data_IF_722711718586
#
_entry.id   IF_722711718586
#
_cell.length_a   1.000
_cell.length_b   1.000
_cell.length_c   1.000
_cell.angle_alpha   90.00
_cell.angle_beta   90.00
_cell.angle_gamma   90.00
#
_symmetry.space_group_name_H-M   'P 1'
#
loop_
_entity.id
_entity.type
_entity.pdbx_description
1 polymer ?
#
# COMPACT_ATOMS: atom_id res chain seq x y z
N UNK A 1 -6.09 33.70 9.74
CA UNK A 1 -7.14 32.98 9.95
C UNK A 1 -6.31 31.09 9.78
N UNK A 2 -6.07 30.85 11.17
CA UNK A 2 -5.84 29.58 11.51
C UNK A 2 -6.61 28.37 11.57
N UNK A 3 -6.88 27.52 10.39
CA UNK A 3 -8.18 26.78 11.41
C UNK A 3 -7.16 25.32 12.27
N UNK A 4 -7.71 24.85 13.25
CA UNK A 4 -7.29 24.07 14.07
C UNK A 4 -7.76 22.74 13.66
N UNK A 5 -7.11 21.54 12.35
CA UNK A 5 -7.56 20.83 12.00
C UNK A 5 -8.15 19.75 13.07
N UNK A 6 -9.35 19.44 13.39
CA UNK A 6 -9.49 18.73 14.45
C UNK A 6 -9.79 17.29 14.19
N UNK A 7 -8.64 17.00 14.45
CA UNK A 7 -8.53 15.22 14.15
C UNK A 7 -9.31 14.30 14.44
N UNK A 8 -10.23 13.50 13.49
CA UNK A 8 -11.58 12.65 13.90
C UNK A 8 -11.10 11.49 14.77
N UNK A 9 -11.84 11.98 15.93
CA UNK A 9 -11.45 10.88 17.08
C UNK A 9 -12.32 9.48 16.45
N UNK A 10 -11.39 8.64 16.87
CA UNK A 10 -11.19 6.71 16.16
C UNK A 10 -12.18 6.58 17.77
N UNK A 11 -13.31 6.20 16.81
CA UNK A 11 -14.11 5.10 17.67
C UNK A 11 -13.73 3.57 17.79
N UNK A 12 -13.51 3.85 19.15
CA UNK A 12 -12.72 2.59 19.98
C UNK A 12 -13.55 1.26 19.90
N UNK A 13 -15.13 1.43 19.70
CA UNK A 13 -15.93 0.80 20.19
C UNK A 13 -15.87 -0.52 18.90
N UNK A 14 -15.07 -0.07 17.70
CA UNK A 14 -15.40 -0.24 16.66
C UNK A 14 -14.06 -1.71 16.53
N UNK A 15 -13.66 -3.00 16.61
CA UNK A 15 -13.49 -4.10 16.73
C UNK A 15 -13.32 -4.20 15.43
N UNK A 16 -12.15 -5.08 15.39
CA UNK A 16 -11.93 -5.75 14.03
C UNK A 16 -12.83 -6.77 14.35
N UNK A 17 -13.62 -8.20 13.27
CA UNK A 17 -13.56 -9.12 13.38
C UNK A 17 -13.00 -10.18 14.62
N UNK A 18 -13.96 -11.04 15.20
CA UNK A 18 -13.32 -11.66 16.22
C UNK A 18 -13.71 -13.03 16.20
N UNK A 19 -14.55 -13.83 15.22
CA UNK A 19 -14.85 -15.01 14.68
C UNK A 19 -13.69 -15.42 13.71
N UNK A 20 -14.52 -17.03 13.74
CA UNK A 20 -13.95 -17.90 13.05
C UNK A 20 -13.69 -17.21 11.25
N UNK A 21 -12.53 -17.53 10.76
CA UNK A 21 -12.70 -16.82 9.64
C UNK A 21 -12.95 -17.80 8.35
N UNK A 22 -14.04 -17.46 7.34
CA UNK A 22 -14.35 -17.98 6.81
C UNK A 22 -14.00 -19.55 5.56
N UNK A 23 -14.30 -20.25 5.46
CA UNK A 23 -13.34 -21.56 5.14
C UNK A 23 -13.07 -21.21 3.82
N UNK A 24 -11.89 -21.42 3.66
CA UNK A 24 -11.06 -20.84 2.67
C UNK A 24 -10.36 -19.51 2.63
N UNK A 25 -10.62 -18.72 3.58
CA UNK A 25 -10.67 -17.51 3.69
C UNK A 25 -8.30 -17.50 4.10
N UNK A 26 -7.46 -16.76 2.75
CA UNK A 26 -6.20 -16.61 3.00
C UNK A 26 -6.01 -15.95 4.40
N UNK A 27 -4.87 -16.63 5.43
CA UNK A 27 -4.56 -15.60 6.66
C UNK A 27 -4.32 -13.55 6.39
N UNK A 28 -4.75 -13.08 7.30
CA UNK A 28 -4.37 -11.62 6.74
C UNK A 28 -2.92 -11.79 6.71
N UNK A 29 -2.31 -11.02 5.85
CA UNK A 29 -1.29 -10.76 5.53
C UNK A 29 -0.67 -9.24 5.90
N UNK A 30 -0.01 -9.02 7.47
CA UNK A 30 0.24 -8.02 8.32
C UNK A 30 1.61 -7.82 7.76
N UNK A 31 1.88 -6.49 7.34
CA UNK A 31 3.56 -6.28 7.26
C UNK A 31 3.49 -4.90 8.20
N UNK A 32 4.54 -5.31 9.18
CA UNK A 32 4.45 -3.73 10.07
C UNK A 32 5.57 -2.78 9.49
N UNK A 33 5.12 -1.09 9.56
CA UNK A 33 6.42 -0.52 9.32
C UNK A 33 6.22 -0.30 7.65
N UNK A 34 4.86 -1.20 7.14
CA UNK A 34 4.88 -0.33 6.09
C UNK A 34 4.81 0.76 5.05
N UNK A 35 4.65 1.66 5.95
CA UNK A 35 4.60 3.08 5.53
C UNK A 35 5.25 3.98 6.84
N UNK A 36 6.64 3.39 6.76
CA UNK A 36 7.83 3.89 7.33
C UNK A 36 8.71 4.49 6.20
N UNK A 37 8.36 5.10 4.96
CA UNK A 37 8.30 5.39 3.29
C UNK A 37 9.73 5.86 3.30
N UNK A 38 10.57 6.83 4.46
CA UNK A 38 11.09 7.93 4.49
C UNK A 38 11.97 7.52 5.18
N UNK A 39 12.31 6.83 6.73
CA UNK A 39 13.09 6.62 7.56
C UNK A 39 13.28 4.51 7.61
N UNK A 40 12.85 3.93 6.82
CA UNK A 40 12.66 2.78 6.87
C UNK A 40 13.98 2.05 6.17
N UNK A 41 14.28 1.06 6.03
CA UNK A 41 15.28 0.19 5.67
C UNK A 41 15.47 0.76 3.94
N UNK A 42 16.63 1.10 3.66
CA UNK A 42 16.69 1.65 2.07
C UNK A 42 16.64 0.28 0.87
N UNK A 43 17.14 -0.95 1.45
CA UNK A 43 17.39 -2.23 0.55
C UNK A 43 15.64 -2.90 0.52
N UNK A 44 14.99 -1.98 1.15
CA UNK A 44 13.64 -2.61 0.93
C UNK A 44 12.94 -1.98 -0.77
N UNK A 45 13.61 -0.86 -0.78
CA UNK A 45 13.57 -0.13 -2.13
C UNK A 45 14.22 -0.77 -3.41
N UNK A 46 12.98 -1.18 -4.75
CA UNK A 46 13.57 -2.10 -5.26
C UNK A 46 13.88 -0.81 -7.03
N UNK A 47 15.09 -0.14 -7.51
CA UNK A 47 15.06 0.65 -8.37
C UNK A 47 14.10 -0.09 -9.47
N UNK A 48 13.29 0.70 -10.66
CA UNK A 48 12.22 0.77 -11.44
C UNK A 48 12.96 1.52 -12.70
N UNK A 49 13.12 2.37 -12.31
CA UNK A 49 13.64 3.73 -13.50
C UNK A 49 14.73 4.55 -12.39
N UNK A 50 15.13 6.07 -13.11
CA UNK A 50 15.66 6.84 -12.82
C UNK A 50 15.18 7.67 -11.78
N UNK A 51 13.62 7.90 -11.50
CA UNK A 51 12.84 8.51 -10.85
C UNK A 51 11.90 7.37 -9.95
N UNK A 52 11.89 6.49 -9.87
CA UNK A 52 10.78 5.40 -9.57
C UNK A 52 11.63 4.26 -8.84
N UNK A 53 11.00 3.84 -7.83
CA UNK A 53 11.54 3.05 -6.92
C UNK A 53 10.21 2.17 -6.38
N UNK A 54 10.00 0.68 -6.12
CA UNK A 54 9.00 -0.13 -5.88
C UNK A 54 9.47 -0.27 -4.49
N UNK A 55 8.57 -0.63 -3.08
CA UNK A 55 8.34 -1.50 -2.65
C UNK A 55 7.74 -2.75 -2.53
N UNK A 56 8.03 -4.00 -2.42
CA UNK A 56 7.15 -4.94 -2.50
C UNK A 56 6.31 -4.88 -1.57
N UNK A 57 5.18 -5.18 -1.64
CA UNK A 57 4.54 -5.83 -0.06
C UNK A 57 4.38 -7.43 -0.20
N UNK A 58 3.36 -8.06 -1.09
CA UNK A 58 2.99 -8.85 -1.67
C UNK A 58 3.27 -9.48 -2.50
N UNK A 59 3.27 -11.01 -2.81
CA UNK A 59 3.19 -11.67 -4.23
C UNK A 59 2.70 -12.71 -3.85
N UNK A 60 1.13 -12.53 -4.43
CA UNK A 60 0.36 -13.85 -4.82
C UNK A 60 0.35 -14.97 -5.96
N UNK A 61 1.37 -15.80 -5.80
CA UNK A 61 1.18 -16.48 -6.88
C UNK A 61 0.30 -17.59 -7.63
N UNK A 62 -0.71 -17.49 -6.46
CA UNK A 62 -1.75 -18.79 -6.66
C UNK A 62 -3.17 -17.75 -7.29
N UNK A 63 -3.41 -16.60 -6.77
CA UNK A 63 -4.13 -15.48 -6.88
C UNK A 63 -3.81 -14.51 -8.13
N UNK A 64 -2.92 -15.02 -8.62
CA UNK A 64 -2.52 -13.74 -9.59
C UNK A 64 -2.53 -12.07 -9.32
N UNK A 65 -2.08 -11.57 -7.92
CA UNK A 65 -1.46 -10.23 -7.74
C UNK A 65 -0.92 -10.11 -6.95
N UNK A 66 -0.25 -8.82 -7.24
CA UNK A 66 0.55 -8.03 -6.18
C UNK A 66 0.32 -6.69 -6.03
N UNK A 67 1.33 -6.67 -4.47
CA UNK A 67 0.53 -5.08 -3.89
C UNK A 67 2.50 -4.25 -3.84
N UNK A 68 2.38 -3.14 -4.12
CA UNK A 68 3.69 -2.91 -3.91
C UNK A 68 3.15 -1.12 -3.85
N UNK A 69 3.91 -0.34 -2.87
CA UNK A 69 4.10 0.89 -2.94
C UNK A 69 5.19 1.38 -3.94
N UNK A 70 4.83 2.39 -4.74
CA UNK A 70 5.42 3.62 -6.10
C UNK A 70 6.26 4.50 -5.31
N UNK A 71 7.11 5.18 -5.34
CA UNK A 71 7.72 6.04 -4.67
C UNK A 71 8.42 7.24 -6.34
N UNK A 72 7.75 8.11 -6.45
CA UNK A 72 8.14 8.53 -7.42
C UNK A 72 8.52 9.72 -7.11
N UNK A 73 10.13 9.87 -7.69
CA UNK A 73 10.84 11.40 -6.94
C UNK A 73 10.60 12.17 -8.29
N UNK A 74 10.17 12.07 -9.29
CA UNK A 74 9.75 13.20 -10.48
C UNK A 74 8.56 13.22 -11.06
N UNK A 75 7.92 14.15 -11.49
CA UNK A 75 6.85 14.32 -12.27
C UNK A 75 7.18 13.70 -13.53
N UNK A 76 6.30 12.43 -14.04
CA UNK A 76 6.02 11.94 -15.09
C UNK A 76 4.99 11.30 -15.58
N UNK A 77 5.15 10.72 -17.00
CA UNK A 77 3.49 10.05 -17.47
C UNK A 77 4.28 8.29 -17.64
N UNK A 78 3.00 7.65 -16.76
CA UNK A 78 3.03 6.51 -16.40
C UNK A 78 2.85 5.85 -18.01
N UNK A 79 3.64 5.25 -18.24
CA UNK A 79 3.41 4.64 -20.02
C UNK A 79 2.16 3.85 -19.80
N UNK A 80 1.40 4.17 -21.73
CA UNK A 80 0.17 3.28 -21.18
C UNK A 80 0.63 1.84 -21.31
N UNK A 81 -0.51 1.23 -20.77
CA UNK A 81 -0.63 -0.35 -20.20
C UNK A 81 -2.36 -0.76 -19.84
N UNK A 82 -2.73 -1.65 -20.35
CA UNK A 82 -3.61 -2.37 -20.26
C UNK A 82 -3.77 -3.48 -18.85
N UNK A 83 -3.95 -3.59 -17.92
CA UNK A 83 -4.55 -4.62 -16.46
C UNK A 83 -5.22 -5.74 -17.58
N UNK A 84 -5.26 -6.86 -17.33
CA UNK A 84 -6.07 -8.14 -17.92
C UNK A 84 -7.26 -8.56 -16.96
N UNK A 85 -6.96 -7.72 -15.49
CA UNK A 85 -7.71 -7.89 -14.43
C UNK A 85 -8.14 -6.21 -13.53
N UNK A 86 -8.77 -6.74 -12.33
CA UNK A 86 -9.25 -4.96 -11.63
C UNK A 86 -7.57 -4.94 -11.00
N UNK A 87 -7.54 -3.76 -11.26
CA UNK A 87 -6.44 -3.33 -10.47
C UNK A 87 -7.03 -1.74 -9.51
N UNK A 88 -6.70 -1.76 -8.35
CA UNK A 88 -6.70 -0.64 -7.18
C UNK A 88 -5.81 -0.20 -7.20
N UNK A 89 -5.68 1.29 -7.04
CA UNK A 89 -4.64 2.09 -6.98
C UNK A 89 -5.19 3.10 -5.71
N UNK A 90 -4.29 3.60 -4.97
CA UNK A 90 -4.43 5.09 -3.67
C UNK A 90 -3.37 5.14 -3.95
N UNK A 91 -3.89 6.37 -3.61
CA UNK A 91 -2.90 8.07 -4.00
C UNK A 91 -2.68 8.40 -2.29
N UNK A 92 -1.28 8.26 -1.76
CA UNK A 92 -0.54 9.19 -0.77
C UNK A 92 0.30 9.90 -1.20
N UNK A 93 -0.67 11.58 -1.56
CA UNK A 93 -0.13 12.66 -1.48
C UNK A 93 0.43 13.33 -0.26
N UNK A 94 1.53 13.86 -0.28
CA UNK A 94 2.20 14.46 0.87
C UNK A 94 0.82 16.00 1.34
#
# INVERSE_FOLDING_TARGET
>A
MNQTLTRPSIDESKVAYQLPHPAGMVADTFLPAVLDLDDGDPREWVPQSSSVDFKPLILNVTAGYYINILRVRQSGVLSRHRHSGAGSRFYAAR
#
